data_IF_001007929520
#
_entry.id   IF_001007929520
#
_cell.length_a   1.000
_cell.length_b   1.000
_cell.length_c   1.000
_cell.angle_alpha   90.00
_cell.angle_beta   90.00
_cell.angle_gamma   90.00
#
_symmetry.space_group_name_H-M   'P 1'
#
loop_
_entity.id
_entity.type
_entity.pdbx_description
1 polymer ?
#
# COMPACT_ATOMS: atom_id res chain seq x y z
N UNK A 1 0.97 46.28 47.47
CA UNK A 1 0.46 45.55 46.24
C UNK A 1 -1.30 45.85 45.42
N UNK A 2 -1.66 46.52 44.73
CA UNK A 2 -2.78 47.08 44.24
C UNK A 2 -4.19 46.41 44.22
N UNK A 3 -5.00 45.86 44.88
CA UNK A 3 -6.46 45.37 44.11
C UNK A 3 -6.43 44.93 43.43
N UNK A 4 -6.02 45.37 42.50
CA UNK A 4 -6.15 45.14 40.38
C UNK A 4 -5.38 43.64 40.22
N UNK A 5 -4.02 44.04 41.00
CA UNK A 5 -3.23 42.99 41.15
C UNK A 5 -3.49 41.70 41.49
N UNK A 6 -4.20 41.57 42.75
CA UNK A 6 -5.01 40.56 43.29
C UNK A 6 -5.87 40.04 42.57
N UNK A 7 -7.02 40.91 41.77
CA UNK A 7 -7.65 40.22 41.11
C UNK A 7 -7.75 39.42 39.85
N UNK A 8 -6.49 40.43 39.47
CA UNK A 8 -6.02 40.20 37.70
C UNK A 8 -5.38 38.82 37.97
N UNK A 9 -4.62 38.40 39.14
CA UNK A 9 -3.92 36.92 39.21
C UNK A 9 -4.92 35.81 39.62
N UNK A 10 -5.98 36.07 40.28
CA UNK A 10 -6.50 35.05 40.13
C UNK A 10 -7.83 34.80 39.45
N UNK A 11 -8.34 36.09 38.75
CA UNK A 11 -8.98 35.32 37.10
C UNK A 11 -7.80 35.05 36.31
N UNK A 12 -6.87 35.39 35.64
CA UNK A 12 -5.96 35.02 35.12
C UNK A 12 -5.75 33.70 35.50
N UNK A 13 -5.56 33.06 36.40
CA UNK A 13 -4.88 31.25 36.76
C UNK A 13 -6.51 30.37 36.57
N UNK A 14 -7.31 30.95 37.13
CA UNK A 14 -9.42 30.52 36.71
C UNK A 14 -8.99 30.57 35.46
N UNK A 15 -8.30 31.11 34.13
CA UNK A 15 -8.32 31.38 32.71
C UNK A 15 -7.60 30.44 32.22
N UNK A 16 -6.41 30.46 32.37
CA UNK A 16 -5.04 29.68 32.28
C UNK A 16 -5.60 28.03 32.99
N UNK A 17 -6.25 27.60 34.03
CA UNK A 17 -6.47 26.42 34.46
C UNK A 17 -7.49 25.96 33.30
N UNK A 18 -8.72 27.04 33.01
CA UNK A 18 -9.95 26.43 32.39
C UNK A 18 -9.28 25.82 30.59
N UNK A 19 -8.36 26.71 30.32
CA UNK A 19 -7.58 26.66 28.82
C UNK A 19 -6.80 25.62 29.07
N UNK A 20 -6.02 25.24 30.26
CA UNK A 20 -5.50 24.31 29.87
C UNK A 20 -6.12 22.94 29.60
N UNK A 21 -6.95 22.93 30.45
CA UNK A 21 -8.52 21.84 30.74
C UNK A 21 -8.82 21.42 29.14
N UNK A 22 -9.52 22.31 28.56
CA UNK A 22 -9.91 22.29 27.19
C UNK A 22 -8.69 22.03 26.20
N UNK A 23 -7.31 22.13 25.97
CA UNK A 23 -6.61 22.04 25.08
C UNK A 23 -6.04 19.90 25.94
N UNK A 24 -5.97 19.87 26.54
CA UNK A 24 -5.77 18.33 26.89
C UNK A 24 -7.31 17.41 26.79
N UNK A 25 -7.84 18.16 26.81
CA UNK A 25 -9.58 17.35 26.23
C UNK A 25 -9.15 17.54 24.81
N UNK A 26 -9.35 18.82 24.18
CA UNK A 26 -8.74 18.05 22.40
C UNK A 26 -8.01 17.52 22.04
N UNK A 27 -6.70 17.40 23.01
CA UNK A 27 -5.54 16.57 22.83
C UNK A 27 -5.88 15.03 22.96
N UNK A 28 -6.75 14.61 23.51
CA UNK A 28 -7.36 13.38 24.04
C UNK A 28 -7.96 12.76 22.60
N UNK A 29 -9.10 13.83 22.32
CA UNK A 29 -10.31 13.31 21.35
C UNK A 29 -9.09 13.27 19.67
N UNK A 30 -7.96 14.48 20.02
CA UNK A 30 -7.01 13.93 18.33
C UNK A 30 -6.78 12.47 18.70
N UNK A 31 -6.28 12.08 19.80
CA UNK A 31 -5.59 10.95 20.27
C UNK A 31 -6.57 9.77 19.86
N UNK A 32 -7.43 9.25 20.66
CA UNK A 32 -8.51 8.60 20.39
C UNK A 32 -8.92 8.42 18.78
N UNK A 33 -8.92 9.61 17.80
CA UNK A 33 -9.63 9.54 16.42
C UNK A 33 -7.95 8.58 15.87
N UNK A 34 -6.61 9.56 16.10
CA UNK A 34 -5.60 8.38 15.68
C UNK A 34 -5.49 7.17 16.01
N UNK A 35 -5.84 6.56 17.51
CA UNK A 35 -6.15 5.43 17.72
C UNK A 35 -7.03 4.42 16.66
N UNK A 36 -8.11 4.74 16.78
CA UNK A 36 -9.27 4.15 16.08
C UNK A 36 -8.83 3.91 14.35
N UNK A 37 -8.42 5.34 13.84
CA UNK A 37 -7.88 4.86 12.10
C UNK A 37 -6.81 3.82 12.16
N UNK A 38 -5.13 4.17 13.34
CA UNK A 38 -4.38 2.90 13.31
C UNK A 38 -5.09 0.96 13.52
N UNK A 39 -5.55 0.93 14.26
CA UNK A 39 -6.70 -0.08 14.19
C UNK A 39 -7.74 -0.62 13.14
N UNK A 40 -8.48 0.31 13.13
CA UNK A 40 -9.02 0.21 11.20
C UNK A 40 -7.73 -0.43 10.37
N UNK A 41 -7.41 -0.05 10.34
CA UNK A 41 -6.19 -0.34 9.13
C UNK A 41 -5.25 -1.73 9.46
N UNK A 42 -5.28 -2.23 10.47
CA UNK A 42 -5.08 -3.09 10.78
C UNK A 42 -5.19 -4.75 10.31
N UNK A 43 -6.78 -4.33 9.85
CA UNK A 43 -7.98 -5.46 9.04
C UNK A 43 -7.24 -5.96 8.15
N UNK A 44 -7.05 -7.30 7.77
CA UNK A 44 -6.65 -7.80 6.70
C UNK A 44 -7.37 -7.27 5.09
N UNK A 45 -7.05 -6.52 4.20
CA UNK A 45 -8.05 -6.23 2.84
C UNK A 45 -7.16 -7.49 2.20
N UNK A 46 -8.04 -8.39 1.26
CA UNK A 46 -8.16 -9.54 1.03
C UNK A 46 -7.01 -8.72 -0.07
N UNK A 47 -5.68 -9.34 -0.58
CA UNK A 47 -4.99 -9.06 -1.64
C UNK A 47 -5.17 -9.95 -2.09
N UNK A 48 -6.08 -10.39 -3.63
CA UNK A 48 -5.85 -10.90 -4.74
C UNK A 48 -5.36 -10.20 -6.16
N UNK A 49 -3.78 -10.82 -6.48
CA UNK A 49 -4.02 -9.95 -7.85
C UNK A 49 -4.57 -10.91 -9.00
N UNK A 50 -5.85 -10.98 -9.11
CA UNK A 50 -6.60 -11.56 -9.94
C UNK A 50 -6.62 -10.59 -11.19
N UNK A 51 -6.25 -11.02 -12.55
CA UNK A 51 -6.48 -10.05 -13.58
C UNK A 51 -7.87 -11.23 -14.65
N UNK A 52 -8.81 -11.07 -15.02
CA UNK A 52 -9.75 -11.66 -15.09
C UNK A 52 -9.34 -11.44 -17.22
N UNK A 53 -9.59 -12.83 -17.78
CA UNK A 53 -10.18 -12.28 -19.80
C UNK A 53 -10.85 -10.80 -19.49
N UNK A 54 -12.25 -10.51 -18.63
CA UNK A 54 -12.76 -10.06 -19.05
C UNK A 54 -11.98 -8.35 -18.77
N UNK A 55 -11.52 -8.50 -18.20
CA UNK A 55 -11.07 -6.94 -17.57
C UNK A 55 -9.74 -6.69 -18.97
N UNK A 56 -9.18 -7.77 -19.36
CA UNK A 56 -8.50 -7.66 -20.83
C UNK A 56 -9.07 -7.28 -21.55
N UNK A 57 -10.45 -7.77 -22.39
CA UNK A 57 -11.26 -7.54 -23.05
C UNK A 57 -11.92 -5.98 -22.93
N UNK A 58 -11.96 -5.38 -21.58
CA UNK A 58 -12.78 -4.12 -21.52
C UNK A 58 -11.26 -3.46 -21.70
N UNK A 59 -10.17 -3.44 -22.10
CA UNK A 59 -8.76 -2.53 -21.67
C UNK A 59 -8.87 -2.74 -22.95
N UNK A 60 -9.02 -3.68 -24.32
CA UNK A 60 -8.51 -3.76 -25.46
C UNK A 60 -10.04 -2.64 -26.30
N UNK A 61 -11.05 -3.03 -25.88
CA UNK A 61 -12.09 -1.69 -26.20
C UNK A 61 -11.96 -0.22 -25.86
N UNK A 62 -11.17 0.32 -24.64
CA UNK A 62 -10.99 1.19 -24.48
C UNK A 62 -9.39 1.86 -24.32
N UNK A 63 -8.60 1.18 -25.26
CA UNK A 63 -7.13 1.39 -25.07
C UNK A 63 -6.78 1.95 -27.18
N UNK A 64 -8.14 2.74 -27.52
CA UNK A 64 -7.41 3.26 -29.06
C UNK A 64 -6.65 4.16 -28.78
N UNK A 65 -6.52 4.50 -27.75
CA UNK A 65 -5.73 5.76 -27.36
C UNK A 65 -4.22 5.45 -26.87
N UNK A 66 -2.90 5.76 -27.04
CA UNK A 66 -1.53 5.88 -26.17
C UNK A 66 -1.03 4.56 -25.63
N UNK A 67 -0.24 4.71 -26.14
CA UNK A 67 1.22 3.87 -26.16
C UNK A 67 1.95 4.44 -25.30
N UNK A 68 2.82 3.39 -24.31
CA UNK A 68 4.41 3.11 -23.73
C UNK A 68 4.83 4.79 -22.95
N UNK A 69 5.78 3.74 -22.00
CA UNK A 69 6.57 2.56 -21.65
C UNK A 69 6.82 3.11 -19.72
N UNK A 70 7.57 1.87 -19.88
CA UNK A 70 8.55 1.48 -18.68
C UNK A 70 8.68 1.62 -17.13
N UNK A 71 8.63 0.23 -16.31
CA UNK A 71 9.72 0.16 -15.26
C UNK A 71 9.87 -1.05 -14.70
N UNK A 72 11.41 -0.92 -13.99
CA UNK A 72 11.64 -2.18 -13.56
C UNK A 72 12.33 -2.26 -12.43
N UNK A 73 12.37 -3.84 -11.65
CA UNK A 73 13.49 -4.39 -10.72
C UNK A 73 12.73 -4.47 -8.75
N UNK A 74 12.90 -5.44 -8.65
CA UNK A 74 13.65 -5.33 -7.12
C UNK A 74 13.65 -7.06 -6.90
N UNK A 75 14.45 -7.68 -6.16
CA UNK A 75 14.83 -9.10 -5.46
C UNK A 75 14.58 -9.27 -4.25
N UNK A 76 13.99 -9.97 -3.50
CA UNK A 76 14.83 -10.71 -2.68
C UNK A 76 14.40 -12.22 -2.25
N UNK A 77 15.52 -12.78 -1.82
CA UNK A 77 15.76 -14.20 -1.82
C UNK A 77 15.44 -14.46 -0.25
N UNK A 78 14.87 -16.14 0.00
CA UNK A 78 15.23 -17.03 1.00
C UNK A 78 14.14 -17.90 0.41
N UNK A 79 14.98 -19.44 0.76
CA UNK A 79 14.00 -20.71 0.96
C UNK A 79 14.22 -21.86 0.51
N UNK A 80 15.16 -22.31 0.43
CA UNK A 80 15.79 -23.52 -0.54
C UNK A 80 15.03 -24.57 -0.53
N UNK A 81 13.89 -25.01 -0.04
CA UNK A 81 13.37 -26.52 -0.21
C UNK A 81 11.88 -26.07 -1.13
N UNK A 82 11.29 -25.22 -0.81
CA UNK A 82 9.98 -25.10 -1.98
C UNK A 82 10.65 -24.46 -2.97
N UNK A 83 12.06 -24.35 -3.61
CA UNK A 83 12.17 -23.53 -5.04
C UNK A 83 12.04 -24.84 -6.09
N UNK A 84 12.04 -25.81 -5.63
CA UNK A 84 11.71 -27.13 -6.91
C UNK A 84 10.62 -27.32 -7.16
N UNK A 85 9.80 -27.07 -6.60
CA UNK A 85 7.97 -27.27 -6.84
C UNK A 85 7.72 -25.98 -7.96
N UNK A 86 7.98 -24.75 -7.21
CA UNK A 86 7.93 -23.68 -8.07
C UNK A 86 8.70 -23.20 -8.72
N UNK A 87 10.08 -23.39 -9.24
CA UNK A 87 10.57 -23.76 -10.67
C UNK A 87 10.11 -24.80 -11.41
N UNK A 88 9.46 -25.64 -11.14
CA UNK A 88 9.36 -26.70 -11.83
C UNK A 88 7.72 -26.30 -12.58
N UNK A 89 7.31 -26.00 -11.61
CA UNK A 89 5.92 -25.13 -12.01
C UNK A 89 5.82 -24.06 -13.25
N UNK A 90 6.86 -23.07 -12.92
CA UNK A 90 6.93 -21.87 -14.19
C UNK A 90 7.23 -22.46 -15.33
N UNK A 91 8.40 -23.82 -15.10
CA UNK A 91 8.66 -23.86 -16.21
C UNK A 91 7.80 -24.85 -17.08
N UNK A 92 7.04 -25.57 -16.28
CA UNK A 92 5.95 -26.30 -17.00
C UNK A 92 5.09 -25.40 -17.61
N UNK A 93 4.40 -23.84 -16.99
CA UNK A 93 3.62 -23.46 -17.24
C UNK A 93 3.67 -22.35 -18.33
N UNK A 94 5.34 -21.85 -18.25
CA UNK A 94 5.97 -21.19 -19.85
C UNK A 94 5.82 -21.99 -20.62
N UNK A 95 6.50 -23.40 -20.23
CA UNK A 95 6.46 -24.28 -21.94
C UNK A 95 4.82 -24.96 -22.66
N UNK A 96 4.29 -24.77 -21.27
CA UNK A 96 2.57 -24.71 -21.81
C UNK A 96 1.90 -23.21 -23.17
N UNK A 97 2.53 -22.35 -21.83
CA UNK A 97 1.97 -21.09 -22.80
C UNK A 97 2.70 -20.90 -24.27
N UNK A 98 4.22 -21.14 -24.54
CA UNK A 98 4.85 -21.31 -25.48
C UNK A 98 4.31 -22.29 -26.50
N UNK A 99 3.75 -23.45 -26.33
CA UNK A 99 3.22 -24.33 -27.11
C UNK A 99 1.90 -23.79 -28.16
N UNK A 100 1.34 -23.01 -26.54
CA UNK A 100 -0.54 -22.85 -27.04
C UNK A 100 -0.19 -21.40 -27.91
N UNK A 101 0.73 -20.73 -28.11
CA UNK A 101 1.04 -19.67 -28.87
C UNK A 101 1.84 -20.08 -30.28
N UNK A 102 2.74 -21.08 -30.03
CA UNK A 102 3.27 -21.70 -31.86
C UNK A 102 1.56 -22.68 -32.05
N UNK A 103 1.29 -23.10 -31.40
CA UNK A 103 0.07 -23.84 -31.44
C UNK A 103 -0.87 -22.75 -32.66
N UNK A 104 -1.30 -21.59 -31.96
CA UNK A 104 -2.46 -20.69 -32.39
C UNK A 104 -1.91 -19.87 -33.21
N UNK A 105 -0.85 -19.71 -33.66
CA UNK A 105 0.25 -18.65 -34.65
C UNK A 105 0.47 -19.68 -35.81
N UNK A 106 0.32 -20.76 -35.66
CA UNK A 106 1.15 -22.31 -36.56
C UNK A 106 2.48 -21.73 -36.92
N UNK A 107 3.21 -21.36 -35.67
CA UNK A 107 5.01 -21.30 -36.13
C UNK A 107 5.39 -22.51 -35.71
N UNK A 108 6.74 -22.51 -36.75
CA UNK A 108 7.29 -23.75 -36.89
C UNK A 108 7.84 -24.12 -34.98
N UNK A 109 8.46 -25.14 -34.79
CA UNK A 109 9.02 -25.12 -33.22
C UNK A 109 10.52 -24.89 -33.07
N UNK A 110 11.35 -24.18 -33.62
CA UNK A 110 12.21 -22.87 -33.81
C UNK A 110 12.21 -22.23 -33.48
N UNK A 111 11.25 -21.51 -33.33
CA UNK A 111 10.79 -20.28 -32.94
C UNK A 111 10.32 -20.49 -30.94
N UNK A 112 10.30 -21.67 -30.26
CA UNK A 112 9.85 -22.49 -28.93
C UNK A 112 11.04 -21.43 -28.25
N UNK A 113 12.20 -21.24 -28.55
CA UNK A 113 13.00 -20.80 -27.84
C UNK A 113 13.58 -18.99 -27.02
N UNK A 114 12.93 -18.80 -28.27
CA UNK A 114 12.51 -17.53 -28.62
C UNK A 114 11.24 -16.92 -27.81
N UNK A 115 10.59 -17.72 -27.89
CA UNK A 115 9.10 -17.04 -27.11
C UNK A 115 9.03 -17.51 -25.80
N UNK A 116 9.41 -18.64 -25.45
CA UNK A 116 9.96 -18.83 -24.20
C UNK A 116 11.04 -17.85 -23.60
N UNK A 117 11.92 -17.86 -23.90
CA UNK A 117 12.76 -16.30 -23.50
C UNK A 117 12.52 -15.25 -23.33
N UNK A 118 11.61 -14.63 -24.19
CA UNK A 118 10.96 -13.58 -23.89
C UNK A 118 9.73 -13.22 -22.38
N UNK A 119 9.30 -14.84 -23.01
CA UNK A 119 7.74 -14.91 -21.38
C UNK A 119 8.70 -14.62 -19.96
N UNK A 120 9.86 -15.80 -20.01
CA UNK A 120 11.19 -15.58 -19.14
C UNK A 120 11.73 -14.43 -18.39
N UNK A 121 11.96 -13.64 -19.17
CA UNK A 121 12.21 -12.12 -19.41
C UNK A 121 11.20 -11.36 -18.57
N UNK A 122 10.19 -11.35 -19.20
CA UNK A 122 9.08 -10.70 -18.04
C UNK A 122 8.50 -11.22 -17.06
N UNK A 123 8.82 -12.49 -16.90
CA UNK A 123 7.79 -13.29 -15.43
C UNK A 123 9.49 -12.48 -14.28
N UNK A 124 10.55 -12.35 -15.11
CA UNK A 124 12.14 -12.22 -14.05
C UNK A 124 11.74 -10.89 -13.51
N UNK A 125 11.25 -9.86 -14.18
CA UNK A 125 10.80 -8.58 -13.66
C UNK A 125 9.65 -8.20 -12.71
N UNK A 126 8.97 -9.92 -12.37
CA UNK A 126 7.84 -9.67 -11.96
C UNK A 126 8.07 -10.40 -9.88
N UNK A 127 7.75 -9.79 -9.25
CA UNK A 127 8.30 -10.24 -8.15
C UNK A 127 7.12 -11.59 -7.62
N UNK A 128 8.39 -12.56 -7.16
CA UNK A 128 8.31 -13.80 -6.82
C UNK A 128 7.16 -14.55 -6.70
N UNK A 129 6.25 -13.29 -5.98
CA UNK A 129 4.90 -13.92 -5.18
C UNK A 129 3.78 -13.41 -6.31
N UNK A 130 3.81 -13.21 -7.27
CA UNK A 130 2.74 -12.78 -8.52
C UNK A 130 3.07 -13.52 -9.86
N UNK A 131 4.23 -14.23 -9.61
CA UNK A 131 4.84 -15.05 -10.98
C UNK A 131 3.77 -16.03 -11.30
N UNK A 132 3.23 -16.76 -10.55
CA UNK A 132 2.17 -17.85 -10.41
C UNK A 132 0.83 -17.18 -11.23
N UNK A 133 0.33 -16.34 -10.36
CA UNK A 133 -0.77 -16.22 -10.69
C UNK A 133 -0.60 -15.19 -11.79
N UNK A 134 0.46 -14.32 -12.62
CA UNK A 134 0.56 -13.81 -13.84
C UNK A 134 0.94 -15.00 -14.64
N UNK A 135 1.37 -16.18 -14.68
CA UNK A 135 1.54 -16.96 -15.27
C UNK A 135 0.05 -17.88 -15.88
N UNK A 136 -0.60 -17.83 -14.64
CA UNK A 136 -2.06 -18.40 -14.91
C UNK A 136 -2.89 -17.52 -15.62
N UNK A 137 -3.28 -16.10 -15.33
CA UNK A 137 -4.12 -15.39 -15.87
C UNK A 137 -3.40 -15.09 -17.35
N UNK A 138 -2.11 -15.43 -17.43
CA UNK A 138 -1.43 -15.19 -19.00
C UNK A 138 -1.62 -16.73 -19.90
N UNK A 139 -2.19 -17.59 -19.38
CA UNK A 139 -2.14 -18.60 -19.92
C UNK A 139 -4.15 -18.49 -20.20
N UNK A 140 -4.86 -18.47 -19.33
CA UNK A 140 -6.44 -17.93 -19.34
C UNK A 140 -6.68 -16.62 -20.55
N UNK A 141 -5.94 -16.19 -20.40
CA UNK A 141 -6.35 -14.77 -21.48
C UNK A 141 -5.63 -15.23 -23.11
N UNK A 142 -4.51 -15.99 -22.88
CA UNK A 142 -3.99 -16.33 -24.55
C UNK A 142 -4.47 -17.36 -24.32
N UNK A 143 -5.02 -18.61 -24.27
CA UNK A 143 -6.22 -19.34 -24.44
C UNK A 143 -7.76 -19.20 -24.67
N UNK A 144 -8.01 -18.06 -24.33
CA UNK A 144 -9.36 -17.33 -24.94
C UNK A 144 -9.17 -16.90 -26.32
N UNK A 145 -8.03 -16.00 -26.65
CA UNK A 145 -7.78 -14.96 -27.52
C UNK A 145 -7.91 -15.29 -29.05
N UNK A 146 -8.54 -14.96 -29.79
CA UNK A 146 -8.17 -15.21 -31.33
C UNK A 146 -6.94 -14.83 -31.94
N UNK A 147 -6.83 -16.42 -32.59
CA UNK A 147 -5.35 -16.18 -33.11
C UNK A 147 -4.50 -14.49 -33.51
N UNK A 148 -5.73 -14.08 -34.30
CA UNK A 148 -4.84 -13.08 -35.47
C UNK A 148 -5.25 -11.59 -34.06
N UNK A 149 -4.95 -11.91 -33.24
CA UNK A 149 -4.49 -10.91 -32.06
C UNK A 149 -4.46 -11.16 -30.93
N UNK A 150 -3.57 -12.53 -30.69
CA UNK A 150 -2.48 -12.55 -30.00
C UNK A 150 -1.71 -12.08 -29.45
N UNK A 151 -0.94 -11.30 -30.33
CA UNK A 151 -0.17 -10.18 -29.88
C UNK A 151 -0.58 -9.04 -28.76
N UNK A 152 -1.81 -8.57 -29.51
CA UNK A 152 -2.23 -7.80 -28.73
C UNK A 152 -3.30 -8.05 -27.29
N UNK A 153 -3.27 -9.13 -27.05
CA UNK A 153 -3.96 -9.56 -25.81
C UNK A 153 -2.40 -9.99 -24.91
N UNK A 154 -1.89 -10.10 -25.36
CA UNK A 154 -0.49 -10.49 -24.55
C UNK A 154 -0.27 -8.84 -23.71
N UNK A 155 0.15 -8.15 -25.00
CA UNK A 155 0.76 -6.96 -24.58
C UNK A 155 -0.25 -6.14 -23.25
N UNK A 156 -1.58 -6.36 -23.83
CA UNK A 156 -2.27 -5.37 -22.84
C UNK A 156 -2.44 -6.46 -21.53
N UNK A 157 -2.29 -7.84 -22.01
CA UNK A 157 -2.17 -8.52 -20.28
C UNK A 157 -1.26 -8.05 -19.56
N UNK A 158 0.57 -7.85 -20.04
CA UNK A 158 0.69 -7.55 -19.17
C UNK A 158 1.17 -5.79 -18.93
N UNK A 159 0.27 -5.00 -19.42
CA UNK A 159 0.53 -3.70 -18.99
C UNK A 159 -0.75 -3.81 -18.19
N UNK A 160 -2.07 -4.14 -17.79
CA UNK A 160 -2.77 -4.22 -16.94
C UNK A 160 -2.62 -4.91 -16.02
N UNK A 161 -1.28 -6.24 -15.93
CA UNK A 161 -0.87 -6.88 -14.64
C UNK A 161 0.35 -5.76 -14.26
N UNK A 162 0.69 -5.02 -14.75
CA UNK A 162 1.48 -4.34 -14.12
C UNK A 162 1.20 -2.88 -13.23
N UNK A 163 0.23 -2.49 -13.83
CA UNK A 163 -0.63 -1.10 -13.72
C UNK A 163 -1.36 -1.89 -11.94
N UNK A 164 -1.75 -3.09 -12.61
CA UNK A 164 -2.26 -3.80 -10.94
C UNK A 164 -1.66 -4.03 -9.68
N UNK A 165 -0.15 -4.57 -10.55
CA UNK A 165 0.98 -4.54 -9.02
C UNK A 165 1.03 -2.70 -8.94
N UNK A 166 1.42 -1.94 -9.63
CA UNK A 166 1.87 -0.88 -9.33
C UNK A 166 0.77 -0.33 -8.18
N UNK A 167 -0.46 -0.65 -8.71
CA UNK A 167 -1.64 -0.11 -7.91
C UNK A 167 -1.51 -0.50 -6.43
N UNK A 168 -1.10 -1.95 -6.13
CA UNK A 168 -0.73 -2.62 -5.07
C UNK A 168 0.11 -1.96 -4.25
N UNK A 169 1.47 -1.85 -4.56
CA UNK A 169 2.78 -0.90 -4.41
C UNK A 169 2.31 0.21 -3.87
N UNK A 170 1.59 0.78 -4.58
CA UNK A 170 1.25 2.30 -4.61
C UNK A 170 0.33 2.48 -3.22
N UNK A 171 -1.11 1.39 -3.24
CA UNK A 171 -1.74 1.78 -2.16
C UNK A 171 -1.32 0.94 -1.03
N UNK A 172 -0.32 0.05 -0.75
CA UNK A 172 0.61 -0.55 0.51
C UNK A 172 1.32 1.01 0.64
N UNK A 173 1.96 1.55 0.01
CA UNK A 173 3.04 2.76 0.47
C UNK A 173 2.00 3.99 1.07
N UNK A 174 0.97 4.49 0.00
CA UNK A 174 0.00 5.34 0.80
C UNK A 174 -0.86 4.75 2.63
N UNK A 175 -1.04 3.61 2.31
CA UNK A 175 -1.27 2.81 3.65
C UNK A 175 -0.02 3.18 4.62
N UNK A 176 1.05 2.77 4.27
CA UNK A 176 1.92 3.00 5.52
C UNK A 176 2.91 4.53 5.77
N UNK A 177 2.28 5.67 4.81
CA UNK A 177 2.61 7.14 5.12
C UNK A 177 1.43 7.76 5.64
N UNK A 178 -0.17 6.71 5.23
CA UNK A 178 -0.80 7.53 5.85
C UNK A 178 -0.74 6.87 7.65
N UNK A 179 -0.25 5.40 8.07
CA UNK A 179 0.09 5.20 9.48
C UNK A 179 1.36 6.05 9.96
N UNK A 180 2.49 6.36 9.12
CA UNK A 180 3.32 7.07 9.93
C UNK A 180 2.79 8.49 10.12
N UNK A 181 1.81 9.16 9.56
CA UNK A 181 1.62 10.39 9.52
C UNK A 181 0.31 10.25 10.24
N UNK A 182 -0.31 9.01 11.03
CA UNK A 182 -0.95 9.27 12.14
C UNK A 182 -0.72 8.92 13.75
N UNK A 183 0.38 7.97 13.55
CA UNK A 183 1.53 7.93 14.50
C UNK A 183 2.18 9.48 14.94
N UNK A 184 2.27 10.11 14.04
CA UNK A 184 2.94 11.45 14.25
C UNK A 184 2.40 12.35 14.87
N UNK A 185 0.68 12.50 14.95
CA UNK A 185 -0.13 12.63 15.10
C UNK A 185 -0.69 12.51 16.59
N UNK A 186 -0.93 11.30 16.58
CA UNK A 186 -0.82 10.81 17.86
C UNK A 186 0.37 10.71 19.07
N UNK A 187 1.90 10.87 18.72
CA UNK A 187 3.02 11.07 19.35
C UNK A 187 3.02 12.77 19.57
N UNK A 188 2.23 13.77 18.72
CA UNK A 188 2.21 15.06 18.99
C UNK A 188 0.82 15.28 20.59
N UNK A 189 0.01 14.32 20.15
CA UNK A 189 -1.07 14.59 20.68
C UNK A 189 -0.30 14.18 22.26
N UNK A 190 -0.16 13.30 22.39
CA UNK A 190 0.35 13.00 23.72
C UNK A 190 1.35 14.11 24.29
N UNK A 191 2.03 14.54 23.29
CA UNK A 191 3.05 15.52 24.12
C UNK A 191 2.40 16.97 24.36
N UNK A 192 1.10 17.11 23.50
CA UNK A 192 0.48 18.01 23.77
C UNK A 192 -0.61 18.31 25.45
N UNK A 193 -0.89 16.61 25.44
CA UNK A 193 -1.53 16.47 27.02
C UNK A 193 -0.27 16.29 28.31
N UNK A 194 1.03 15.58 27.66
CA UNK A 194 1.68 16.06 28.63
C UNK A 194 2.20 17.39 28.96
N UNK A 195 2.32 18.06 28.01
CA UNK A 195 2.45 19.19 28.33
C UNK A 195 2.16 20.25 29.11
N UNK A 196 0.47 20.40 28.87
CA UNK A 196 -0.64 20.65 29.73
C UNK A 196 -0.83 20.43 30.93
N UNK A 197 -0.72 18.80 31.48
CA UNK A 197 -0.73 18.12 32.57
C UNK A 197 0.77 19.09 33.84
N UNK A 198 1.73 18.53 33.20
CA UNK A 198 2.74 19.76 33.81
C UNK A 198 2.59 21.04 34.01
N UNK A 199 1.57 22.43 33.14
CA UNK A 199 0.74 23.21 33.50
C UNK A 199 0.28 23.11 34.45
N UNK A 200 -0.64 21.97 34.85
CA UNK A 200 -1.82 21.74 35.87
C UNK A 200 -1.30 21.78 36.84
N UNK A 201 -0.07 20.82 36.90
CA UNK A 201 0.86 20.12 38.47
C UNK A 201 1.44 21.26 38.76
N UNK A 202 1.69 22.27 37.40
CA UNK A 202 2.58 23.43 38.51
C UNK A 202 1.88 24.90 38.99
N UNK A 203 0.89 24.78 38.13
CA UNK A 203 0.04 25.64 38.78
C UNK A 203 -0.86 24.97 40.24
N UNK A 204 -1.33 23.86 40.18
CA UNK A 204 -2.04 23.15 41.58
C UNK A 204 -0.58 23.44 42.57
N UNK A 205 0.31 23.55 42.45
CA UNK A 205 1.72 23.59 43.35
C UNK A 205 1.87 25.23 43.56
N UNK A 206 2.13 26.02 43.15
CA UNK A 206 1.87 27.58 43.17
C UNK A 206 0.42 28.06 44.29
N UNK A 207 -0.54 27.34 43.63
CA UNK A 207 -1.61 27.49 44.83
C UNK A 207 -1.46 26.89 45.65
N UNK A 208 -0.92 25.85 46.13
CA UNK A 208 -0.74 25.37 47.48
C UNK A 208 0.50 26.01 48.62
N UNK A 209 1.11 26.51 47.80
CA UNK A 209 2.16 27.48 48.81
C UNK A 209 1.93 28.43 48.59
N UNK A 210 0.81 29.42 48.00
CA UNK A 210 0.44 30.90 48.20
C UNK A 210 -0.75 30.44 49.38
N UNK A 211 -1.17 29.80 50.04
CA UNK A 211 -1.93 29.13 50.72
C UNK A 211 -1.21 29.82 52.23
N UNK A 212 -0.02 28.93 52.04
CA UNK A 212 0.92 28.93 53.71
C UNK A 212 1.74 29.99 53.85
N UNK A 213 1.54 31.28 52.91
CA UNK A 213 1.87 32.40 53.17
C UNK A 213 1.00 33.56 53.22
#
# INVERSE_FOLDING_TARGET
>A
MSFLNKVESKVFFRLVRVFSFFMAFIGLIMLIYALVVIVGNFLPTKSSVEVSFNDVQKAIKANSYQENPDTTNATNSNATTQINERTQYIQNKITSITQLILKKLNLPQDNFENISNNIVSNINNIDAKYQKSYLDGLYEVLEKAPANKLDDYYRQYNDLFNQKINSIIESKMKKQSSQSTYLIIALSGLGVIFMYSIILALLAIERNTRKEN
#
